data_IF_838952738160
#
_entry.id   IF_838952738160
#
_cell.length_a   1.000
_cell.length_b   1.000
_cell.length_c   1.000
_cell.angle_alpha   90.00
_cell.angle_beta   90.00
_cell.angle_gamma   90.00
#
_symmetry.space_group_name_H-M   'P 1'
#
loop_
_entity.id
_entity.type
_entity.pdbx_description
1 polymer ?
#
# COMPACT_ATOMS: atom_id res chain seq x y z
N UNK A 1 21.64 9.91 -33.68
CA UNK A 1 20.37 9.42 -32.99
C UNK A 1 20.67 7.97 -31.63
N UNK A 2 21.84 7.73 -31.40
CA UNK A 2 21.76 6.86 -30.01
C UNK A 2 21.25 8.07 -28.89
N UNK A 3 22.38 9.33 -29.22
CA UNK A 3 22.56 10.15 -27.78
C UNK A 3 20.94 10.33 -27.50
N UNK A 4 19.80 11.19 -28.09
CA UNK A 4 18.64 11.59 -27.49
C UNK A 4 17.82 10.20 -27.38
N UNK A 5 18.64 8.92 -27.38
CA UNK A 5 17.49 7.54 -26.93
C UNK A 5 18.12 7.40 -25.70
N UNK A 6 19.07 7.74 -25.39
CA UNK A 6 19.77 7.80 -23.82
C UNK A 6 19.42 8.67 -22.93
N UNK A 7 19.31 10.00 -23.57
CA UNK A 7 18.50 11.11 -22.80
C UNK A 7 17.14 11.22 -22.59
N UNK A 8 16.12 10.25 -23.44
CA UNK A 8 15.03 10.19 -23.21
C UNK A 8 14.96 9.10 -22.14
N UNK A 9 15.61 7.81 -22.35
CA UNK A 9 15.93 6.42 -21.24
C UNK A 9 16.04 7.51 -19.76
N UNK A 10 16.84 8.29 -19.81
CA UNK A 10 17.48 8.93 -18.32
C UNK A 10 16.30 9.75 -18.06
N UNK A 11 15.61 10.63 -18.62
CA UNK A 11 13.97 11.46 -18.08
C UNK A 11 13.27 10.37 -17.30
N UNK A 12 12.95 9.34 -18.39
CA UNK A 12 12.07 8.43 -17.96
C UNK A 12 12.02 7.71 -16.40
N UNK A 13 13.85 7.53 -16.40
CA UNK A 13 14.62 6.88 -14.90
C UNK A 13 14.17 8.37 -13.32
N UNK A 14 14.39 8.93 -14.52
CA UNK A 14 14.71 10.15 -13.33
C UNK A 14 12.79 10.38 -12.80
N UNK A 15 12.13 10.57 -13.61
CA UNK A 15 10.47 10.53 -13.15
C UNK A 15 9.98 9.55 -12.57
N UNK A 16 10.42 8.21 -13.09
CA UNK A 16 10.13 6.32 -12.28
C UNK A 16 10.76 6.70 -10.95
N UNK A 17 12.42 7.66 -10.54
CA UNK A 17 12.67 7.46 -9.51
C UNK A 17 11.71 8.53 -8.71
N UNK A 18 11.43 9.96 -8.98
CA UNK A 18 10.64 10.79 -8.69
C UNK A 18 8.95 10.35 -8.16
N UNK A 19 8.20 9.57 -9.08
CA UNK A 19 7.20 9.13 -8.33
C UNK A 19 7.30 7.99 -7.18
N UNK A 20 8.40 6.99 -7.34
CA UNK A 20 8.65 6.42 -6.48
C UNK A 20 9.19 7.27 -5.33
N UNK A 21 9.95 7.75 -4.96
CA UNK A 21 10.16 8.89 -3.67
C UNK A 21 8.99 9.73 -3.67
N UNK A 22 8.36 10.04 -4.30
CA UNK A 22 7.13 11.21 -3.88
C UNK A 22 5.57 10.16 -3.28
N UNK A 23 5.40 9.13 -3.87
CA UNK A 23 4.55 7.58 -2.83
C UNK A 23 5.38 7.21 -2.13
N UNK A 24 6.61 7.29 -1.55
CA UNK A 24 6.72 6.78 -0.77
C UNK A 24 6.90 7.62 0.41
N UNK A 25 7.54 9.16 0.30
CA UNK A 25 7.34 10.14 1.18
C UNK A 25 5.96 9.97 1.06
N UNK A 26 5.16 10.43 0.52
CA UNK A 26 3.04 10.26 0.69
C UNK A 26 2.27 9.33 1.62
N UNK A 27 3.55 7.72 1.58
CA UNK A 27 2.53 7.01 2.23
C UNK A 27 3.37 7.05 3.77
N UNK A 28 4.46 7.66 3.94
CA UNK A 28 4.69 8.09 5.12
C UNK A 28 4.51 9.20 5.90
N UNK A 29 4.21 9.78 5.35
CA UNK A 29 3.44 11.00 5.67
C UNK A 29 1.90 10.53 6.14
N UNK A 30 1.35 9.98 5.62
CA UNK A 30 0.18 9.64 5.68
C UNK A 30 -0.04 8.33 6.66
N UNK A 31 1.40 7.65 6.90
CA UNK A 31 1.53 6.90 8.34
C UNK A 31 1.87 7.52 9.47
N UNK A 32 3.06 8.59 9.25
CA UNK A 32 2.79 9.60 10.71
C UNK A 32 2.03 10.10 11.09
N UNK A 33 0.88 10.70 9.91
CA UNK A 33 0.06 11.43 10.61
C UNK A 33 -1.41 10.32 11.55
N UNK A 34 -1.31 9.58 10.76
CA UNK A 34 -1.98 8.25 11.86
C UNK A 34 -1.42 7.68 13.12
N UNK A 35 0.05 7.71 13.55
CA UNK A 35 0.36 7.35 14.52
C UNK A 35 0.51 8.26 15.51
N UNK A 36 1.04 9.50 14.91
CA UNK A 36 1.02 10.75 15.64
C UNK A 36 -0.61 11.12 16.44
N UNK A 37 -1.93 10.12 15.53
CA UNK A 37 -3.34 10.88 16.08
C UNK A 37 -3.91 9.93 17.09
N UNK A 38 -2.68 8.58 17.39
CA UNK A 38 -3.28 7.43 17.76
C UNK A 38 -2.51 7.49 18.85
N UNK A 39 -1.12 7.98 19.21
CA UNK A 39 -0.21 8.39 20.31
C UNK A 39 -0.81 9.56 21.09
N UNK A 40 -1.51 10.85 20.44
CA UNK A 40 -1.68 12.00 21.47
C UNK A 40 -2.46 11.57 22.85
N UNK A 41 -2.90 10.08 23.13
CA UNK A 41 -3.53 10.13 24.22
C UNK A 41 -1.98 9.57 25.46
N UNK A 42 -0.90 9.05 24.54
CA UNK A 42 -0.12 9.11 25.83
C UNK A 42 0.91 9.81 26.17
N UNK A 43 1.35 10.37 27.11
CA UNK A 43 2.41 11.92 27.59
C UNK A 43 3.62 11.83 27.25
N UNK A 44 4.04 9.91 27.19
CA UNK A 44 5.46 9.70 27.22
C UNK A 44 5.69 8.46 26.43
N UNK A 45 4.78 8.42 25.50
CA UNK A 45 5.27 7.44 24.41
C UNK A 45 6.54 8.01 23.51
N UNK A 46 7.72 7.90 23.64
CA UNK A 46 8.58 7.73 22.47
C UNK A 46 8.18 6.73 21.35
N UNK A 47 7.65 7.15 19.95
CA UNK A 47 7.62 6.58 19.05
C UNK A 47 8.49 6.19 18.63
N UNK A 48 9.30 4.85 19.22
CA UNK A 48 10.27 4.31 18.27
C UNK A 48 9.68 3.21 17.02
N UNK A 49 9.73 4.03 15.74
CA UNK A 49 9.23 3.45 14.75
C UNK A 49 10.13 2.28 14.25
N UNK A 50 10.24 1.08 14.72
CA UNK A 50 11.32 -0.11 13.86
C UNK A 50 9.64 -0.27 12.42
N UNK A 51 10.59 0.76 11.56
CA UNK A 51 9.35 0.24 10.17
C UNK A 51 9.85 -0.72 9.29
N UNK A 52 10.72 -1.71 9.33
CA UNK A 52 10.77 -2.90 8.39
C UNK A 52 10.21 -3.52 7.54
N UNK A 53 8.72 -3.61 8.76
CA UNK A 53 7.60 -4.32 8.12
C UNK A 53 7.13 -3.05 6.69
N UNK A 54 7.14 -1.89 7.42
CA UNK A 54 6.33 -0.94 6.84
C UNK A 54 6.81 -1.02 5.84
N UNK A 55 8.38 -0.41 5.71
CA UNK A 55 9.19 -0.64 4.37
C UNK A 55 8.84 -1.58 3.45
N UNK A 56 8.71 -2.83 4.09
CA UNK A 56 8.40 -3.87 3.01
C UNK A 56 7.29 -4.05 2.09
N UNK A 57 6.27 -3.49 3.00
CA UNK A 57 5.25 -3.22 3.12
C UNK A 57 4.47 -1.71 1.93
N UNK A 58 5.40 -0.68 1.74
CA UNK A 58 5.72 0.01 1.02
C UNK A 58 6.49 -0.13 -0.51
N UNK A 59 7.25 -1.27 -0.44
CA UNK A 59 7.67 -1.89 -1.47
C UNK A 59 7.08 -2.72 -2.36
N UNK A 60 5.60 -3.13 -1.73
CA UNK A 60 5.08 -4.29 -2.22
C UNK A 60 4.13 -3.39 -3.22
N UNK A 61 3.91 -2.41 -2.21
CA UNK A 61 2.74 -1.59 -2.96
C UNK A 61 3.30 -0.76 -4.23
N UNK A 62 4.81 -0.17 -3.96
CA UNK A 62 5.44 0.41 -5.45
C UNK A 62 5.57 -0.74 -6.63
N UNK A 63 6.02 -2.31 -6.22
CA UNK A 63 6.02 -3.20 -7.24
C UNK A 63 4.18 -3.29 -7.78
N UNK A 64 3.35 -3.58 -7.01
CA UNK A 64 2.19 -3.31 -7.82
C UNK A 64 2.14 -2.39 -8.65
N UNK A 65 2.57 -0.80 -8.23
CA UNK A 65 2.30 0.17 -8.76
C UNK A 65 2.68 -0.07 -10.89
N UNK A 66 4.15 -0.39 -10.29
CA UNK A 66 5.13 -0.31 -11.47
C UNK A 66 4.69 -1.90 -12.60
N UNK A 67 4.92 -2.98 -12.12
CA UNK A 67 4.13 -4.14 -12.44
C UNK A 67 3.11 -4.72 -13.08
N UNK A 68 1.72 -3.89 -12.03
CA UNK A 68 0.59 -4.67 -13.04
C UNK A 68 0.14 -4.28 -14.42
N UNK A 69 0.36 -3.27 -14.87
CA UNK A 69 0.17 -2.64 -16.19
C UNK A 69 0.48 -3.37 -16.92
N UNK A 70 2.20 -3.57 -16.78
CA UNK A 70 2.84 -4.35 -17.75
C UNK A 70 2.64 -6.05 -17.77
N UNK A 71 2.67 -6.49 -16.74
CA UNK A 71 1.96 -7.82 -16.87
C UNK A 71 0.81 -8.02 -17.39
N UNK A 72 -0.17 -7.29 -16.95
CA UNK A 72 -1.53 -7.56 -17.82
C UNK A 72 -1.63 -7.53 -19.70
N UNK A 73 -0.69 -6.44 -19.65
CA UNK A 73 -0.11 -6.23 -21.14
C UNK A 73 0.16 -7.51 -21.69
N UNK A 74 1.25 -8.01 -20.71
CA UNK A 74 2.47 -9.59 -21.49
C UNK A 74 1.12 -11.24 -21.89
N UNK A 75 0.34 -10.96 -20.48
CA UNK A 75 -0.19 -11.94 -20.22
C UNK A 75 -1.38 -11.98 -21.25
N UNK A 76 -2.18 -10.96 -21.69
CA UNK A 76 -3.10 -10.66 -22.74
C UNK A 76 -2.25 -10.92 -24.41
N UNK A 77 -1.15 -10.74 -25.08
CA UNK A 77 -0.41 -10.98 -25.86
C UNK A 77 -0.02 -12.72 -25.79
N UNK A 78 0.03 -13.09 -24.60
CA UNK A 78 0.14 -14.38 -24.55
C UNK A 78 -0.96 -15.64 -24.53
N UNK A 79 -2.21 -14.67 -24.97
CA UNK A 79 -3.45 -15.68 -24.98
C UNK A 79 -3.99 -16.10 -23.27
N UNK A 80 -3.39 -15.70 -22.34
CA UNK A 80 -3.81 -16.19 -21.20
C UNK A 80 -5.21 -15.43 -20.43
N UNK A 81 -5.73 -16.59 -20.27
CA UNK A 81 -7.26 -16.07 -19.68
C UNK A 81 -6.98 -14.77 -18.58
N UNK A 82 -8.03 -14.06 -18.45
CA UNK A 82 -8.17 -12.99 -17.64
C UNK A 82 -8.40 -13.81 -16.00
N UNK A 83 -9.18 -14.89 -15.78
CA UNK A 83 -9.26 -15.39 -14.66
C UNK A 83 -8.14 -16.32 -14.29
N UNK A 84 -7.49 -17.31 -15.29
CA UNK A 84 -6.62 -17.40 -14.90
C UNK A 84 -5.37 -16.57 -14.01
N UNK A 85 -5.02 -15.25 -14.76
CA UNK A 85 -4.20 -14.48 -14.44
C UNK A 85 -4.86 -13.56 -13.31
N UNK A 86 -6.31 -13.86 -12.60
CA UNK A 86 -6.37 -12.99 -11.30
C UNK A 86 -5.80 -13.89 -10.58
N UNK A 87 -5.94 -15.28 -10.77
CA UNK A 87 -6.07 -16.05 -9.56
C UNK A 87 -4.60 -16.74 -9.64
N UNK A 88 -3.63 -16.43 -10.21
CA UNK A 88 -2.57 -16.55 -10.02
C UNK A 88 -1.97 -15.51 -9.44
N UNK A 89 -2.11 -14.39 -9.60
CA UNK A 89 -1.82 -12.42 -9.17
C UNK A 89 -2.31 -13.22 -7.55
N UNK A 90 -3.02 -13.40 -6.96
CA UNK A 90 -4.06 -13.76 -5.74
C UNK A 90 -2.99 -14.96 -4.77
N UNK A 91 -2.43 -16.33 -5.56
CA UNK A 91 -1.65 -16.78 -4.80
C UNK A 91 -0.26 -16.80 -4.78
N UNK A 92 0.77 -15.60 -6.32
CA UNK A 92 1.61 -15.19 -5.70
C UNK A 92 1.74 -14.12 -4.97
N UNK A 93 0.67 -13.61 -4.72
CA UNK A 93 0.72 -12.19 -3.90
C UNK A 93 0.68 -13.08 -2.22
N UNK A 94 -0.05 -13.96 -2.09
CA UNK A 94 -0.09 -14.90 -0.92
C UNK A 94 0.65 -15.33 -0.31
N UNK A 95 1.92 -15.89 -1.20
CA UNK A 95 2.94 -16.69 -0.97
C UNK A 95 4.06 -15.72 -1.01
N UNK A 96 4.20 -14.79 -1.71
CA UNK A 96 5.00 -13.59 -1.33
C UNK A 96 5.18 -13.15 -0.01
N UNK A 97 3.62 -13.01 0.45
CA UNK A 97 3.62 -11.64 2.33
C UNK A 97 3.74 -12.87 2.68
N UNK A 98 3.65 -14.34 2.82
CA UNK A 98 3.98 -15.06 3.98
C UNK A 98 5.33 -15.21 4.11
N UNK A 99 6.21 -15.44 2.90
CA UNK A 99 7.59 -15.21 2.86
C UNK A 99 8.00 -13.96 3.51
N UNK A 100 7.81 -12.88 3.02
CA UNK A 100 8.19 -11.43 3.26
C UNK A 100 7.89 -11.41 4.55
N UNK A 101 6.56 -11.46 5.38
CA UNK A 101 6.04 -11.86 6.91
C UNK A 101 7.42 -12.41 7.57
N UNK A 102 7.69 -13.32 6.98
CA UNK A 102 8.62 -14.39 8.04
C UNK A 102 10.54 -13.93 7.69
N UNK A 103 10.43 -13.14 6.59
CA UNK A 103 11.71 -12.41 6.24
C UNK A 103 11.44 -10.98 7.29
N UNK A 104 10.74 -10.27 7.53
CA UNK A 104 10.54 -8.68 8.03
C UNK A 104 10.64 -9.34 9.58
N UNK A 105 9.77 -10.07 10.14
CA UNK A 105 10.64 -10.82 11.40
C UNK A 105 11.98 -11.38 11.50
N UNK A 106 12.77 -12.42 10.40
CA UNK A 106 13.79 -12.22 10.61
C UNK A 106 14.82 -11.43 11.07
N UNK A 107 14.86 -9.82 10.18
CA UNK A 107 15.31 -8.97 9.61
C UNK A 107 15.38 -8.06 11.20
N UNK A 108 14.18 -8.02 11.60
CA UNK A 108 13.79 -7.50 12.87
C UNK A 108 14.68 -7.81 14.35
N UNK A 109 15.08 -9.04 14.78
CA UNK A 109 15.34 -9.65 15.30
C UNK A 109 16.86 -9.59 15.13
N UNK A 110 17.57 -10.17 13.59
CA UNK A 110 19.06 -9.22 13.58
C UNK A 110 19.21 -7.96 13.61
N UNK A 111 18.57 -6.85 13.54
CA UNK A 111 18.36 -5.49 13.72
C UNK A 111 18.73 -5.46 15.11
N UNK A 112 17.91 -6.11 15.71
CA UNK A 112 18.24 -5.71 17.55
C UNK A 112 19.63 -6.39 17.61
N UNK A 113 19.80 -7.60 17.34
CA UNK A 113 21.21 -7.87 18.09
C UNK A 113 22.48 -6.56 17.29
N UNK A 114 22.33 -6.84 16.72
CA UNK A 114 23.70 -5.61 15.75
C UNK A 114 23.55 -4.49 16.01
N UNK A 115 22.19 -3.39 16.45
CA UNK A 115 22.39 -2.10 16.76
C UNK A 115 21.92 -1.76 18.26
N UNK A 116 22.70 -2.79 19.37
CA UNK A 116 23.10 -2.13 20.51
C UNK A 116 23.65 -0.59 20.79
N UNK A 117 23.40 0.29 21.29
CA UNK A 117 22.42 0.14 22.26
C UNK A 117 20.91 0.68 21.46
N UNK A 118 21.13 1.32 20.10
CA UNK A 118 19.08 1.46 19.16
C UNK A 118 18.55 0.03 19.56
N UNK A 119 17.50 0.12 19.98
CA UNK A 119 16.47 -0.85 19.87
C UNK A 119 15.22 -0.64 18.87
N UNK A 120 15.37 -1.74 18.02
CA UNK A 120 14.58 -1.85 16.63
C UNK A 120 13.90 -2.45 16.95
N UNK A 121 12.72 -2.38 17.99
CA UNK A 121 11.34 -2.85 18.10
C UNK A 121 10.60 -2.72 16.80
N UNK A 122 9.80 -3.91 16.01
CA UNK A 122 8.70 -3.63 15.49
C UNK A 122 7.54 -2.81 15.77
N UNK A 123 6.58 -2.44 14.90
CA UNK A 123 5.25 -1.74 15.22
C UNK A 123 4.82 -2.39 16.36
N UNK A 124 4.57 -3.44 16.15
CA UNK A 124 3.34 -4.12 16.75
C UNK A 124 3.56 -4.52 18.32
N UNK A 125 5.09 -4.26 18.92
CA UNK A 125 4.91 -4.39 20.53
C UNK A 125 4.89 -3.21 21.13
N UNK A 126 4.50 -2.12 20.35
CA UNK A 126 4.02 -0.85 21.07
C UNK A 126 2.47 -0.82 21.16
N UNK A 127 1.87 -1.88 20.55
CA UNK A 127 0.10 -1.86 20.48
C UNK A 127 0.10 -3.19 21.34
N UNK A 128 0.77 -4.20 21.53
CA UNK A 128 0.19 -5.51 22.24
C UNK A 128 1.36 -5.68 22.86
N UNK A 129 0.97 -5.33 23.99
CA UNK A 129 2.82 -5.72 25.31
C UNK A 129 3.22 -7.33 24.96
N UNK A 130 2.23 -8.06 24.61
CA UNK A 130 2.97 -9.67 24.43
C UNK A 130 2.44 -10.07 22.93
N UNK A 131 2.72 -10.59 21.80
CA UNK A 131 2.05 -10.81 20.39
C UNK A 131 3.03 -12.13 20.45
N UNK A 132 2.24 -13.29 19.98
CA UNK A 132 2.78 -14.60 20.00
C UNK A 132 3.36 -14.31 18.14
N UNK A 133 4.55 -15.05 17.77
CA UNK A 133 5.39 -15.02 16.67
C UNK A 133 4.04 -15.62 15.31
N UNK A 134 3.05 -16.62 15.52
CA UNK A 134 1.84 -16.18 14.71
C UNK A 134 1.16 -15.27 14.40
N UNK A 135 0.94 -14.57 14.96
CA UNK A 135 -0.16 -13.34 15.16
C UNK A 135 1.03 -12.45 14.16
N UNK A 136 2.22 -11.77 15.08
CA UNK A 136 3.15 -11.24 13.91
C UNK A 136 2.73 -11.54 12.35
N UNK A 137 3.37 -12.99 12.35
CA UNK A 137 3.30 -13.51 10.89
C UNK A 137 2.01 -13.51 9.92
N UNK A 138 0.86 -13.42 10.78
CA UNK A 138 -0.46 -12.99 10.20
C UNK A 138 -1.15 -11.83 9.99
N UNK A 139 -0.60 -10.70 10.78
CA UNK A 139 -0.70 -9.44 10.75
C UNK A 139 0.50 -8.70 9.45
N UNK A 140 1.34 -9.90 9.55
CA UNK A 140 2.10 -8.87 8.50
C UNK A 140 1.83 -9.18 7.11
N UNK A 141 1.96 -10.49 6.81
CA UNK A 141 1.06 -11.07 5.41
C UNK A 141 -0.10 -10.15 4.80
N UNK A 142 -1.46 -10.37 6.28
CA UNK A 142 -2.57 -9.65 5.85
C UNK A 142 -1.77 -8.16 5.55
N UNK A 143 -0.96 -7.56 6.14
CA UNK A 143 -0.70 -6.12 5.60
C UNK A 143 -0.03 -6.03 4.10
N UNK A 144 0.94 -6.91 3.79
CA UNK A 144 1.58 -6.83 2.50
C UNK A 144 0.45 -6.92 1.57
N UNK A 145 -0.31 -7.99 1.47
CA UNK A 145 -1.55 -8.18 0.37
C UNK A 145 -2.59 -6.99 0.86
N UNK A 146 -2.62 -6.51 1.48
CA UNK A 146 -3.22 -4.95 1.69
C UNK A 146 -2.63 -3.89 1.02
N UNK A 147 -1.56 -3.70 1.41
CA UNK A 147 -0.52 -2.70 0.20
C UNK A 147 -0.41 -3.34 -1.11
N UNK A 148 0.00 -4.20 -1.18
CA UNK A 148 -0.06 -4.68 -2.66
C UNK A 148 -1.22 -4.03 -3.74
N UNK A 149 -2.67 -4.97 -2.91
CA UNK A 149 -4.08 -4.55 -3.64
C UNK A 149 -4.42 -3.25 -3.81
N UNK A 150 -3.82 -1.94 -2.50
CA UNK A 150 -3.78 -0.59 -2.93
C UNK A 150 -3.24 -0.04 -3.90
N UNK A 151 -1.84 -0.62 -3.79
CA UNK A 151 -1.37 -0.14 -5.65
C UNK A 151 -1.36 -0.88 -7.14
N UNK A 152 -2.64 -2.05 -6.75
CA UNK A 152 -2.92 -2.29 -8.00
C UNK A 152 -4.21 -1.67 -8.40
N UNK A 153 -4.79 -1.38 -7.28
CA UNK A 153 -6.11 -0.49 -7.14
C UNK A 153 -5.96 0.99 -7.89
N UNK A 154 -4.87 1.41 -7.47
CA UNK A 154 -4.10 2.70 -8.00
C UNK A 154 -3.37 2.48 -9.48
N UNK A 155 -3.26 1.60 -10.14
CA UNK A 155 -3.15 1.53 -11.23
C UNK A 155 -3.84 1.20 -12.40
N UNK A 156 -5.14 0.69 -11.62
CA UNK A 156 -5.98 0.36 -12.33
C UNK A 156 -7.18 1.28 -12.24
N UNK A 157 -7.14 2.07 -11.61
CA UNK A 157 -8.01 3.49 -11.87
C UNK A 157 -7.07 4.43 -12.63
N UNK A 158 -5.89 4.70 -12.70
CA UNK A 158 -4.96 5.18 -13.44
C UNK A 158 -4.96 4.84 -15.02
N UNK A 159 -5.19 3.50 -14.97
CA UNK A 159 -5.08 3.22 -16.25
C UNK A 159 -6.49 3.81 -16.82
N UNK A 160 -7.45 3.64 -16.33
CA UNK A 160 -9.07 4.05 -16.88
C UNK A 160 -9.31 5.59 -17.43
N UNK A 161 -8.25 6.31 -16.65
CA UNK A 161 -8.57 7.72 -16.64
C UNK A 161 -8.07 8.15 -18.16
N UNK A 162 -8.47 9.52 -18.75
CA UNK A 162 -8.07 10.47 -19.62
C UNK A 162 -7.30 11.22 -18.89
N UNK A 163 -6.68 12.27 -19.37
CA UNK A 163 -4.93 13.03 -18.98
C UNK A 163 -5.66 13.71 -18.26
N UNK A 164 -7.12 14.45 -18.48
CA UNK A 164 -7.65 15.59 -17.34
C UNK A 164 -7.98 14.82 -15.82
N UNK A 165 -8.59 13.71 -16.07
CA UNK A 165 -8.52 12.78 -15.04
C UNK A 165 -7.72 12.48 -13.79
N UNK A 166 -6.68 11.94 -14.68
CA UNK A 166 -5.64 11.87 -13.83
C UNK A 166 -4.65 12.86 -13.00
N UNK A 167 -5.09 14.09 -13.47
CA UNK A 167 -4.24 15.16 -12.85
C UNK A 167 -5.41 15.57 -11.91
N UNK A 168 -7.13 15.55 -11.79
CA UNK A 168 -8.19 16.10 -11.28
C UNK A 168 -7.96 15.07 -10.29
N UNK A 169 -8.10 13.97 -10.32
CA UNK A 169 -7.46 12.63 -9.18
C UNK A 169 -6.33 12.77 -8.40
N UNK A 170 -5.33 13.23 -9.00
CA UNK A 170 -4.13 13.90 -8.43
C UNK A 170 -4.25 14.91 -7.27
N UNK A 171 -4.96 15.89 -8.14
CA UNK A 171 -5.15 17.20 -7.18
C UNK A 171 -6.05 17.42 -5.92
N UNK A 172 -7.45 16.19 -6.38
CA UNK A 172 -8.30 15.50 -5.36
C UNK A 172 -8.07 14.86 -4.14
N UNK A 173 -6.87 13.56 -4.87
CA UNK A 173 -6.35 12.75 -3.60
C UNK A 173 -5.59 13.82 -2.51
N UNK A 174 -5.17 14.49 -3.03
CA UNK A 174 -3.88 15.74 -2.42
C UNK A 174 -4.71 16.50 -1.37
N UNK A 175 -5.62 17.23 -1.97
CA UNK A 175 -6.83 17.98 -1.89
C UNK A 175 -7.62 16.86 -0.69
N UNK A 176 -7.96 15.85 -0.54
CA UNK A 176 -8.36 15.54 0.42
C UNK A 176 -8.41 15.12 1.68
N UNK A 177 -7.46 15.24 2.01
CA UNK A 177 -6.95 14.92 3.42
C UNK A 177 -7.67 16.44 4.18
N UNK A 178 -7.08 17.56 3.85
CA UNK A 178 -7.36 18.91 4.58
C UNK A 178 -9.24 18.85 4.28
N UNK A 179 -9.75 19.18 3.16
CA UNK A 179 -11.29 18.80 3.45
C UNK A 179 -11.82 17.96 3.90
N UNK A 180 -11.56 17.20 4.54
CA UNK A 180 -12.05 15.95 5.17
C UNK A 180 -11.82 16.44 6.81
N UNK A 181 -10.82 16.85 6.80
CA UNK A 181 -10.52 17.54 8.02
C UNK A 181 -11.56 18.47 8.53
N UNK A 182 -11.88 19.43 7.40
CA UNK A 182 -13.01 20.20 7.61
C UNK A 182 -13.91 20.16 7.81
N UNK A 183 -14.45 18.93 6.78
CA UNK A 183 -15.88 18.82 6.95
C UNK A 183 -16.18 17.72 8.13
N UNK A 184 -15.39 17.17 8.41
CA UNK A 184 -14.96 16.49 9.58
C UNK A 184 -15.67 17.09 11.45
N UNK A 185 -15.13 18.47 10.87
CA UNK A 185 -15.31 19.61 12.40
C UNK A 185 -16.23 20.65 12.15
N UNK A 186 -16.73 20.64 10.90
CA UNK A 186 -17.49 21.78 10.76
C UNK A 186 -18.75 21.61 9.99
N UNK A 187 -19.09 19.98 9.21
CA UNK A 187 -20.11 19.67 9.18
C UNK A 187 -20.75 18.22 9.66
N UNK A 188 -19.85 17.45 9.91
CA UNK A 188 -20.19 16.00 10.35
C UNK A 188 -20.53 16.23 11.97
N UNK A 189 -19.64 17.05 12.44
CA UNK A 189 -19.68 17.29 14.50
C UNK A 189 -19.02 16.16 14.70
N UNK A 190 -17.68 15.77 14.06
CA UNK A 190 -16.71 15.08 14.91
C UNK A 190 -17.07 13.84 14.49
N UNK A 191 -18.01 12.86 13.63
CA UNK A 191 -18.52 11.94 13.47
C UNK A 191 -17.46 11.00 12.96
N UNK A 192 -16.05 11.20 11.79
CA UNK A 192 -15.52 10.72 11.29
C UNK A 192 -14.23 10.33 12.19
N UNK A 193 -14.00 11.39 13.26
CA UNK A 193 -12.90 11.50 14.31
C UNK A 193 -13.56 10.49 15.38
N UNK A 194 -14.44 10.60 15.59
CA UNK A 194 -15.03 9.49 16.80
C UNK A 194 -15.09 8.04 16.03
N UNK A 195 -15.56 7.78 14.81
CA UNK A 195 -15.42 6.64 14.17
C UNK A 195 -14.02 5.76 14.07
N UNK A 196 -12.70 6.90 13.67
CA UNK A 196 -11.74 6.31 13.44
C UNK A 196 -10.82 6.23 15.27
N UNK A 197 -11.36 6.97 16.01
CA UNK A 197 -11.33 6.19 17.50
C UNK A 197 -11.51 5.15 18.14
N UNK A 198 -13.13 4.88 17.68
CA UNK A 198 -13.81 3.54 18.14
C UNK A 198 -13.38 2.56 17.00
N UNK A 199 -12.95 2.63 16.04
CA UNK A 199 -12.46 1.81 15.47
C UNK A 199 -10.64 1.55 15.73
N UNK A 200 -9.94 2.44 16.02
CA UNK A 200 -8.90 2.21 16.93
C UNK A 200 -8.60 1.47 18.04
N UNK A 201 -9.52 2.11 19.21
CA UNK A 201 -10.09 1.11 20.08
C UNK A 201 -10.58 -0.17 20.22
N UNK A 202 -11.19 -0.26 19.24
CA UNK A 202 -11.06 -1.50 18.83
C UNK A 202 -10.39 -2.88 18.01
N UNK A 203 -9.03 -2.09 17.39
CA UNK A 203 -8.21 -2.85 17.23
C UNK A 203 -7.30 -2.72 18.18
N UNK A 204 -6.63 -1.86 19.27
CA UNK A 204 -5.63 -2.05 20.24
C UNK A 204 -6.24 -2.95 21.57
N UNK A 205 -7.38 -3.49 21.30
CA UNK A 205 -7.99 -4.61 22.49
C UNK A 205 -7.37 -5.84 21.96
N UNK A 206 -7.33 -6.65 20.68
CA UNK A 206 -6.61 -7.68 20.30
C UNK A 206 -5.97 -8.21 18.97
N UNK A 207 -4.65 -8.30 18.86
CA UNK A 207 -4.19 -8.85 17.94
C UNK A 207 -5.21 -9.68 16.45
N UNK A 208 -6.47 -10.03 16.84
CA UNK A 208 -7.15 -10.52 16.19
C UNK A 208 -8.20 -9.81 15.76
N UNK A 209 -8.68 -8.61 16.49
CA UNK A 209 -8.95 -7.53 16.14
C UNK A 209 -8.60 -6.65 14.76
N UNK A 210 -7.21 -6.67 14.85
CA UNK A 210 -6.59 -5.92 13.48
C UNK A 210 -5.93 -7.06 12.28
N UNK A 211 -6.55 -8.27 12.35
CA UNK A 211 -5.99 -9.27 11.37
C UNK A 211 -7.45 -9.39 10.66
N UNK A 212 -8.31 -8.74 11.38
CA UNK A 212 -10.01 -9.35 11.07
C UNK A 212 -10.05 -7.87 10.07
N UNK A 213 -9.43 -6.44 10.67
CA UNK A 213 -9.74 -5.46 10.33
C UNK A 213 -9.07 -5.55 8.20
N UNK A 214 -7.78 -5.61 8.81
CA UNK A 214 -6.87 -6.08 7.35
C UNK A 214 -7.19 -7.07 6.77
N UNK A 215 -8.08 -8.33 7.17
CA UNK A 215 -8.41 -9.10 6.29
C UNK A 215 -9.63 -8.77 5.51
N UNK A 216 -10.66 -7.87 5.99
CA UNK A 216 -12.00 -7.58 5.45
C UNK A 216 -10.88 -6.53 4.41
N UNK A 217 -10.72 -5.66 4.62
CA UNK A 217 -10.05 -3.72 3.51
C UNK A 217 -9.55 -4.90 2.52
N UNK A 218 -8.09 -5.77 2.43
CA UNK A 218 -7.71 -6.27 1.52
C UNK A 218 -8.72 -7.07 1.05
N UNK A 219 -9.42 -8.27 1.73
CA UNK A 219 -10.59 -8.75 0.56
C UNK A 219 -11.87 -7.56 -0.56
N UNK A 220 -12.46 -6.39 0.84
CA UNK A 220 -13.11 -5.64 -0.08
C UNK A 220 -12.10 -5.32 -1.74
N UNK A 221 -10.45 -4.47 -1.17
CA UNK A 221 -9.77 -4.29 -2.74
C UNK A 221 -9.51 -5.38 -3.38
N UNK A 222 -9.30 -6.95 -3.09
CA UNK A 222 -9.10 -7.94 -3.87
C UNK A 222 -10.66 -7.91 -4.72
N UNK A 223 -11.46 -7.93 -4.41
CA UNK A 223 -13.08 -7.61 -4.95
C UNK A 223 -13.20 -6.62 -6.03
N UNK A 224 -12.92 -5.45 -5.73
CA UNK A 224 -12.80 -4.43 -6.38
C UNK A 224 -11.86 -4.53 -7.31
N UNK A 225 -10.98 -4.68 -7.36
CA UNK A 225 -9.45 -5.02 -8.71
C UNK A 225 -9.82 -6.09 -9.46
N UNK A 226 -10.56 -7.01 -8.75
CA UNK A 226 -11.02 -8.49 -9.64
C UNK A 226 -12.47 -7.59 -10.70
N UNK A 227 -13.45 -7.09 -10.37
CA UNK A 227 -14.50 -5.82 -11.19
C UNK A 227 -13.63 -5.40 -12.20
N UNK A 228 -13.03 -4.70 -11.74
CA UNK A 228 -12.11 -3.75 -12.72
C UNK A 228 -11.49 -4.23 -13.70
N UNK A 229 -10.68 -5.43 -13.41
CA UNK A 229 -10.39 -6.18 -14.54
C UNK A 229 -11.60 -6.80 -15.59
N UNK A 230 -12.48 -6.70 -15.32
CA UNK A 230 -13.04 -7.71 -16.15
C UNK A 230 -13.58 -6.42 -17.30
N UNK A 231 -13.65 -5.42 -17.03
CA UNK A 231 -14.24 -4.34 -18.04
C UNK A 231 -13.23 -3.74 -18.70
N UNK A 232 -11.92 -4.36 -18.94
CA UNK A 232 -10.71 -3.55 -19.29
C UNK A 232 -10.92 -3.87 -20.99
N UNK A 233 -11.19 -2.75 -21.69
CA UNK A 233 -11.63 -3.02 -22.90
C UNK A 233 -9.90 -2.74 -23.98
N UNK A 234 -9.88 -3.70 -24.81
CA UNK A 234 -8.46 -4.15 -25.54
C UNK A 234 -8.51 -3.45 -26.75
N UNK A 235 -9.74 -3.28 -27.34
CA UNK A 235 -9.76 -2.56 -28.60
C UNK A 235 -8.88 -1.15 -28.74
N UNK A 236 -9.16 -0.34 -27.52
CA UNK A 236 -8.25 0.90 -27.74
C UNK A 236 -7.13 1.22 -27.20
N UNK A 237 -6.58 -0.08 -27.28
CA UNK A 237 -4.63 -0.07 -27.26
C UNK A 237 -4.39 -0.29 -28.16
N UNK A 238 -4.91 0.04 -29.71
CA UNK A 238 -4.51 -0.36 -30.70
C UNK A 238 -4.47 0.80 -31.36
N UNK A 239 -5.02 2.20 -31.12
CA UNK A 239 -5.13 3.42 -31.80
C UNK A 239 -4.15 4.49 -31.52
N UNK A 240 -3.03 3.67 -30.76
CA UNK A 240 -2.04 4.54 -30.10
C UNK A 240 -0.41 4.31 -30.39
N UNK A 241 -0.73 2.53 -31.34
CA UNK A 241 0.43 2.54 -31.62
C UNK A 241 1.12 2.08 -33.38
N UNK A 242 0.29 3.38 -34.21
CA UNK A 242 1.16 3.49 -35.34
C UNK A 242 1.76 5.07 -35.21
N UNK A 243 3.29 4.67 -34.39
CA UNK A 243 4.28 5.42 -34.38
C UNK A 243 5.86 4.42 -33.77
#
# INVERSE_FOLDING_TARGET
MKEKVILFHLKALGKAIFYAFASYFGVLIFLTLIFKVAAIDQSDASINISGIELIMAIVLFIVALSSYKSELRLMLQLGISRKTKWITTLVSVAICSVFLSVLSILLSEIATMVASPVQFNGSFPYIYTSISIIYRILICSTLFILFYYIGAFFTLIYSRMNTIGKIVFTTLLAAAAPILSFANVYLLNNMIYNAIVALTKYIAQSPVNLIICLSLSSLMLILITYIMNRDIDLTKGNANLSL
#
